data_IF_920897486170
#
_entry.id   IF_920897486170
#
_cell.length_a   1.000
_cell.length_b   1.000
_cell.length_c   1.000
_cell.angle_alpha   90.00
_cell.angle_beta   90.00
_cell.angle_gamma   90.00
#
_symmetry.space_group_name_H-M   'P 1'
#
loop_
_entity.id
_entity.type
_entity.pdbx_description
1 polymer ?
#
# COMPACT_ATOMS: atom_id res chain seq x y z
N UNK A 1 -7.08 -6.94 -12.70
CA UNK A 1 -6.58 -6.18 -11.56
C UNK A 1 -7.01 -4.86 -11.69
N UNK A 2 -7.17 -3.95 -12.42
CA UNK A 2 -7.75 -2.16 -12.21
C UNK A 2 -9.01 -2.57 -11.31
N UNK A 3 -10.21 -3.01 -11.73
CA UNK A 3 -11.07 -3.08 -11.09
C UNK A 3 -11.25 -3.35 -9.70
N UNK A 4 -10.48 -4.02 -9.50
CA UNK A 4 -9.96 -4.34 -7.52
C UNK A 4 -9.01 -3.18 -7.15
N UNK A 5 -7.57 -2.72 -8.17
CA UNK A 5 -6.78 -1.77 -6.82
C UNK A 5 -7.54 -0.41 -6.82
N UNK A 6 -8.08 -0.38 -8.08
CA UNK A 6 -9.05 1.00 -8.42
C UNK A 6 -9.60 1.28 -7.48
N UNK A 7 -10.53 0.31 -6.84
CA UNK A 7 -11.80 0.36 -6.05
C UNK A 7 -11.57 0.56 -4.76
N UNK A 8 -10.23 -0.49 -4.67
CA UNK A 8 -10.04 -0.55 -2.90
C UNK A 8 -8.88 0.89 -2.72
N UNK A 9 -8.33 1.23 -3.34
CA UNK A 9 -7.68 2.35 -3.38
C UNK A 9 -8.42 3.65 -3.07
N UNK A 10 -9.15 3.85 -4.09
CA UNK A 10 -9.66 5.32 -4.84
C UNK A 10 -11.11 5.68 -4.18
N UNK A 11 -11.71 4.36 -3.31
CA UNK A 11 -12.85 4.80 -2.39
C UNK A 11 -12.77 5.15 -1.64
N UNK A 12 -11.78 4.82 -0.77
CA UNK A 12 -11.37 5.64 0.85
C UNK A 12 -9.96 6.82 0.72
N UNK A 13 -10.06 7.02 -0.15
CA UNK A 13 -8.69 7.97 -0.76
C UNK A 13 -9.26 9.47 -1.17
N UNK A 14 -10.22 9.33 -2.36
CA UNK A 14 -11.42 10.28 -2.83
C UNK A 14 -12.75 10.50 -1.97
N UNK A 15 -12.66 9.37 -0.35
CA UNK A 15 -13.62 10.16 0.30
C UNK A 15 -13.46 11.10 1.70
N UNK A 16 -12.06 11.32 1.84
CA UNK A 16 -11.35 11.98 2.11
C UNK A 16 -10.33 13.26 1.77
N UNK A 17 -10.06 14.29 2.51
CA UNK A 17 -9.42 15.80 2.31
C UNK A 17 -8.17 15.68 2.11
N UNK A 18 -7.56 15.61 0.88
CA UNK A 18 -5.87 15.57 0.70
C UNK A 18 -5.05 14.60 1.90
N UNK A 19 -5.80 13.43 1.64
CA UNK A 19 -4.68 12.49 2.21
C UNK A 19 -3.26 12.31 2.21
N UNK A 20 -2.55 11.95 3.43
CA UNK A 20 -1.15 12.35 3.75
C UNK A 20 -0.03 11.27 3.75
N UNK A 21 -0.42 10.60 5.17
CA UNK A 21 -0.01 9.25 5.34
C UNK A 21 -1.16 8.22 5.03
N UNK A 22 -0.84 6.84 4.08
CA UNK A 22 -1.29 5.61 3.92
C UNK A 22 -0.55 4.62 4.61
N UNK A 23 -1.46 3.89 5.12
CA UNK A 23 -0.61 2.29 5.29
C UNK A 23 -2.18 1.30 4.46
N UNK A 24 -0.68 0.65 3.70
CA UNK A 24 -1.54 -0.98 3.00
C UNK A 24 -1.00 -1.87 3.75
N UNK A 25 -1.66 -2.89 3.91
CA UNK A 25 -1.82 -4.52 4.62
C UNK A 25 -1.75 -5.43 3.56
N UNK A 26 -0.48 -6.28 3.51
CA UNK A 26 -0.88 -6.43 2.05
C UNK A 26 -0.43 -6.18 0.65
N UNK A 27 -0.75 -6.70 -0.50
CA UNK A 27 -0.94 -5.75 -1.30
C UNK A 27 0.67 -6.28 -2.31
N UNK A 28 1.35 -7.11 -1.85
CA UNK A 28 2.74 -7.40 -2.37
C UNK A 28 2.92 -7.79 -4.19
N UNK A 29 2.12 -7.22 -4.76
CA UNK A 29 2.04 -7.15 -6.28
C UNK A 29 2.63 -5.73 -6.41
N UNK A 30 2.14 -4.74 -5.72
CA UNK A 30 2.33 -2.90 -6.21
C UNK A 30 1.44 -2.47 -6.84
N UNK A 31 0.14 -3.12 -7.28
CA UNK A 31 -0.57 -2.41 -7.57
C UNK A 31 -1.55 -1.35 -6.88
N UNK A 32 -1.39 -1.75 -5.82
CA UNK A 32 -2.28 -0.86 -5.07
C UNK A 32 -1.88 0.45 -4.63
N UNK A 33 -0.56 -0.13 -4.47
CA UNK A 33 0.87 1.27 -4.60
C UNK A 33 0.52 2.06 -5.36
N UNK A 34 0.91 2.04 -6.70
CA UNK A 34 0.18 2.88 -8.24
C UNK A 34 -0.18 3.45 -8.34
N UNK A 35 -1.57 2.49 -7.26
CA UNK A 35 -2.93 3.68 -7.48
C UNK A 35 -3.23 4.73 -6.69
N UNK A 36 -2.34 4.37 -5.12
CA UNK A 36 -2.44 5.45 -4.27
C UNK A 36 -1.49 6.41 -4.61
N UNK A 37 -0.08 6.14 -5.48
CA UNK A 37 0.56 7.45 -6.22
C UNK A 37 0.47 8.07 -7.14
N UNK A 38 -0.87 8.12 -7.20
CA UNK A 38 -1.49 9.04 -7.99
C UNK A 38 -2.76 10.11 -7.00
N UNK A 39 -2.70 10.36 -6.05
CA UNK A 39 -3.08 11.10 -5.09
C UNK A 39 -1.05 11.94 -4.73
N UNK A 40 -1.37 12.88 -5.12
CA UNK A 40 -0.26 14.25 -5.47
C UNK A 40 -0.07 14.52 -3.87
N UNK A 41 -1.43 14.20 -3.05
CA UNK A 41 -1.29 15.05 -1.26
C UNK A 41 -0.42 14.08 -0.52
N UNK A 42 -0.72 12.52 -0.88
CA UNK A 42 0.25 11.33 -0.59
C UNK A 42 1.60 11.75 -0.40
N UNK A 43 1.90 12.16 1.02
CA UNK A 43 3.12 12.06 1.41
C UNK A 43 4.07 11.05 1.72
N UNK A 44 3.37 9.84 2.46
CA UNK A 44 3.83 8.78 3.00
C UNK A 44 3.31 7.63 2.75
N UNK A 45 3.64 6.39 2.37
CA UNK A 45 2.93 5.34 1.87
C UNK A 45 3.76 3.97 2.74
N UNK A 46 2.81 3.26 4.00
CA UNK A 46 3.81 2.30 4.66
C UNK A 46 2.79 1.17 3.84
N UNK A 47 3.51 0.15 3.76
CA UNK A 47 3.11 -1.34 3.10
C UNK A 47 3.67 -2.19 4.24
N UNK A 48 3.10 -3.01 4.60
CA UNK A 48 3.29 -4.20 5.59
C UNK A 48 2.90 -5.22 4.26
N UNK A 49 4.28 -6.40 4.24
CA UNK A 49 3.78 -7.45 3.76
C UNK A 49 4.40 -8.72 3.59
N UNK A 50 3.68 -9.49 4.14
CA UNK A 50 3.91 -10.83 5.75
C UNK A 50 5.32 -11.51 4.80
N UNK A 51 4.74 -11.89 3.18
CA UNK A 51 5.84 -12.73 2.20
C UNK A 51 6.71 -11.98 1.77
N UNK A 52 8.16 -12.11 1.81
CA UNK A 52 9.17 -11.58 1.29
C UNK A 52 9.46 -12.14 -0.47
N UNK A 53 8.81 -13.33 -0.57
CA UNK A 53 8.93 -14.35 -1.54
C UNK A 53 7.79 -13.37 -2.76
N UNK A 54 6.47 -13.06 -2.04
CA UNK A 54 5.21 -12.79 -3.15
C UNK A 54 6.10 -11.53 -4.27
N UNK A 55 6.64 -10.57 -2.92
CA UNK A 55 7.28 -9.24 -3.59
C UNK A 55 8.29 -9.26 -4.72
N UNK A 56 9.38 -10.25 -4.25
CA UNK A 56 10.80 -10.86 -5.08
C UNK A 56 9.98 -11.47 -6.30
N UNK A 57 9.24 -12.05 -6.63
CA UNK A 57 8.24 -12.66 -7.42
C UNK A 57 7.26 -11.73 -8.61
N UNK A 58 6.68 -10.79 -7.74
CA UNK A 58 6.11 -9.75 -8.40
C UNK A 58 6.79 -8.68 -9.55
N UNK A 59 8.10 -8.44 -8.15
CA UNK A 59 9.48 -7.98 -9.35
C UNK A 59 9.43 -8.04 -10.08
N UNK A 60 10.06 -9.71 -10.52
CA UNK A 60 10.36 -10.48 -11.56
C UNK A 60 9.12 -10.82 -12.60
N UNK A 61 8.84 -10.52 -12.61
CA UNK A 61 7.33 -10.91 -13.33
C UNK A 61 6.25 -10.14 -13.57
N UNK A 62 5.76 -9.54 -12.87
CA UNK A 62 5.01 -8.19 -13.00
C UNK A 62 5.46 -6.79 -12.60
N UNK A 63 6.44 -6.42 -13.41
CA UNK A 63 7.51 -5.66 -13.26
C UNK A 63 6.40 -3.43 -13.92
N UNK A 64 5.30 -3.69 -14.19
CA UNK A 64 4.42 -2.92 -14.43
C UNK A 64 3.24 -2.60 -13.40
N UNK A 65 3.16 -3.85 -12.39
CA UNK A 65 2.89 -3.45 -10.69
C UNK A 65 3.71 -3.28 -9.83
N UNK A 66 5.16 -3.96 -9.72
CA UNK A 66 6.44 -3.44 -8.95
C UNK A 66 6.67 -2.23 -8.83
N UNK A 67 6.47 -1.16 -10.38
CA UNK A 67 6.80 0.20 -10.55
C UNK A 67 5.91 0.81 -9.18
N UNK A 68 5.31 0.58 -8.59
CA UNK A 68 4.33 1.09 -7.30
C UNK A 68 5.39 0.93 -5.92
N UNK A 69 5.73 -0.11 -5.70
CA UNK A 69 7.28 0.09 -4.92
C UNK A 69 8.38 0.64 -5.29
N UNK A 70 8.36 1.64 -6.46
CA UNK A 70 9.25 2.37 -6.59
C UNK A 70 8.90 3.67 -6.71
N UNK A 71 7.89 4.08 -6.33
CA UNK A 71 7.10 5.43 -5.79
C UNK A 71 8.43 6.10 -4.16
N UNK A 72 8.99 7.11 -4.59
CA UNK A 72 9.81 7.27 -3.02
C UNK A 72 9.32 7.77 -2.26
N UNK A 73 7.60 7.72 -2.05
CA UNK A 73 6.97 7.54 -1.10
C UNK A 73 6.81 6.26 -0.15
N UNK A 74 6.99 5.24 -0.77
CA UNK A 74 6.35 4.19 -0.68
C UNK A 74 8.07 3.69 0.80
N UNK A 75 7.35 2.94 1.84
CA UNK A 75 8.23 2.79 3.02
C UNK A 75 7.50 1.18 3.07
N UNK A 76 8.52 0.07 2.58
CA UNK A 76 8.40 -1.40 2.66
C UNK A 76 8.71 -2.10 3.88
N UNK A 77 8.07 -2.22 5.07
CA UNK A 77 7.98 -3.01 5.83
C UNK A 77 8.01 -4.34 5.34
N UNK A 78 8.55 -5.77 5.58
CA UNK A 78 8.33 -7.27 5.44
C UNK A 78 8.26 -7.51 7.27
N UNK A 79 7.24 -8.02 7.20
CA UNK A 79 6.37 -8.52 8.64
C UNK A 79 4.85 -8.54 8.86
N UNK A 80 4.26 -8.73 10.06
CA UNK A 80 3.05 -9.34 10.38
C UNK A 80 2.68 -7.75 10.35
N UNK A 81 1.64 -7.27 9.68
CA UNK A 81 0.44 -5.97 10.04
C UNK A 81 0.42 -6.09 11.19
N UNK A 82 -0.27 -7.22 11.88
CA UNK A 82 -0.89 -6.94 12.94
C UNK A 82 0.15 -6.41 14.31
N UNK A 83 1.57 -7.21 14.64
CA UNK A 83 3.03 -6.93 15.16
C UNK A 83 3.46 -5.56 14.87
N UNK A 84 3.36 -4.80 13.28
CA UNK A 84 3.81 -3.56 12.80
C UNK A 84 2.54 -2.25 13.74
N UNK A 85 1.28 -2.80 13.37
CA UNK A 85 0.14 -1.58 13.97
C UNK A 85 0.25 -1.78 15.75
N UNK A 86 0.76 -2.43 15.84
CA UNK A 86 0.91 -2.28 17.49
C UNK A 86 2.14 -1.25 18.38
N UNK A 87 2.77 -1.09 17.17
CA UNK A 87 3.77 -0.14 17.44
C UNK A 87 3.97 1.26 16.55
N UNK A 88 2.81 1.47 15.98
CA UNK A 88 2.25 2.64 15.45
C UNK A 88 1.31 3.80 16.58
N UNK A 89 1.83 4.68 16.55
CA UNK A 89 1.55 6.20 17.49
C UNK A 89 -0.17 6.36 17.11
N UNK A 90 -1.02 6.23 18.07
CA UNK A 90 -2.17 6.74 17.55
C UNK A 90 -2.51 8.16 16.51
N UNK A 91 -3.58 7.95 15.52
CA UNK A 91 -3.52 9.06 15.15
C UNK A 91 -2.41 9.36 13.92
N UNK A 92 -1.89 8.40 13.54
CA UNK A 92 -0.79 8.37 12.46
C UNK A 92 -0.76 8.54 11.10
N UNK A 93 -2.18 7.57 10.72
CA UNK A 93 -2.76 7.41 9.24
C UNK A 93 -3.86 8.00 9.23
N UNK A 94 -4.20 8.44 7.55
CA UNK A 94 -5.70 9.43 6.96
C UNK A 94 -6.28 8.13 6.62
N UNK A 95 -5.83 7.16 6.14
CA UNK A 95 -6.34 5.65 5.79
C UNK A 95 -5.51 4.44 6.21
N UNK A 96 -6.30 3.41 5.69
CA UNK A 96 -5.84 1.99 6.27
C UNK A 96 -6.50 1.33 5.19
N UNK A 97 -5.28 0.62 4.05
CA UNK A 97 -6.37 -0.25 2.74
C UNK A 97 -5.44 -1.26 3.25
N UNK A 98 -6.55 -2.34 3.59
CA UNK A 98 -6.42 -4.04 3.71
C UNK A 98 -6.74 -4.99 2.83
N UNK A 99 -5.73 -4.65 1.96
CA UNK A 99 -5.55 -5.84 0.30
C UNK A 99 -5.40 -7.01 1.11
N UNK A 100 -5.52 -7.80 1.67
CA UNK A 100 -5.96 -9.31 2.21
C UNK A 100 -6.26 -10.37 1.60
N UNK A 101 -5.53 -11.56 1.32
CA UNK A 101 -6.34 -12.66 1.28
C UNK A 101 -7.38 -13.20 2.38
N UNK A 102 -8.55 -13.99 2.19
CA UNK A 102 -9.48 -14.52 2.82
C UNK A 102 -8.70 -15.43 4.29
#
# INVERSE_FOLDING_TARGET
ECAYQEMIAHLPLCSIESPKRVLVVGGGDGGVLREISRHSSVELIDICEIDKMVIDVCKKFFPQLYVGFEDPRVQLHVGDAVEFLRHVPEGKYDAIIVDSSD
#
